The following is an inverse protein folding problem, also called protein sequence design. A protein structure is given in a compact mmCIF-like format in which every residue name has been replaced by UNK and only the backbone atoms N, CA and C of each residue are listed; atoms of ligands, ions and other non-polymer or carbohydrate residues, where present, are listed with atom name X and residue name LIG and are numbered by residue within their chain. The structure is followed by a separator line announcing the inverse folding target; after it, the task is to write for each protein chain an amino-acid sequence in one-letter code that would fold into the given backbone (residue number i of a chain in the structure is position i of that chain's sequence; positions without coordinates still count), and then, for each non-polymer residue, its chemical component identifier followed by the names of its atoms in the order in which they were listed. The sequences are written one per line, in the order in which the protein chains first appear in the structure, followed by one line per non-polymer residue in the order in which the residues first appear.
data_IF_538334619154
#
_entry.id   IF_538334619154
#
_cell.length_a   1.000
_cell.length_b   1.000
_cell.length_c   1.000
_cell.angle_alpha   90.00
_cell.angle_beta   90.00
_cell.angle_gamma   90.00
#
_symmetry.space_group_name_H-M   'P 1'
#
loop_
_entity.id
_entity.type
_entity.pdbx_description
1 polymer ?
#
# COMPACT_ATOMS: atom_id res chain seq x y z
N UNK A 1 9.05 3.85 6.84
CA UNK A 1 8.10 4.56 6.05
C UNK A 1 7.43 5.68 5.54
N UNK A 2 7.79 6.04 5.01
CA UNK A 2 7.07 7.35 4.30
C UNK A 2 6.42 7.86 3.57
N UNK A 3 5.60 8.94 3.39
CA UNK A 3 4.51 8.58 2.40
C UNK A 3 4.86 8.26 0.99
N UNK A 4 6.11 8.72 0.49
CA UNK A 4 6.60 8.76 -0.72
C UNK A 4 6.49 6.73 -1.51
N UNK A 5 7.09 5.72 -0.41
CA UNK A 5 7.14 4.50 -0.17
C UNK A 5 5.76 4.02 -0.28
N UNK A 6 4.78 4.66 0.69
CA UNK A 6 3.44 3.85 0.70
C UNK A 6 2.91 4.37 -1.06
N UNK A 7 2.69 5.81 -1.27
CA UNK A 7 2.46 5.76 -2.80
C UNK A 7 3.34 4.74 -3.58
N UNK A 8 4.98 4.61 -3.52
CA UNK A 8 5.37 3.83 -4.58
C UNK A 8 4.91 2.29 -4.35
N UNK A 9 4.30 1.82 -3.29
CA UNK A 9 3.76 0.08 -3.65
C UNK A 9 2.45 -0.18 -4.02
N UNK A 10 1.66 1.36 -3.87
CA UNK A 10 0.48 1.67 -3.69
C UNK A 10 0.49 1.05 -5.73
N UNK A 11 1.02 2.05 -5.98
CA UNK A 11 1.59 2.37 -7.55
C UNK A 11 1.89 1.50 -8.39
N UNK A 12 2.79 0.44 -7.69
CA UNK A 12 3.15 -1.02 -7.62
C UNK A 12 2.16 -1.65 -8.07
N UNK A 13 0.95 -2.09 -7.03
CA UNK A 13 -0.46 -2.70 -6.96
C UNK A 13 -1.04 -2.49 -7.80
N UNK A 14 -1.36 -0.99 -8.34
CA UNK A 14 -2.35 -0.90 -10.02
C UNK A 14 -1.18 -1.29 -10.96
N UNK A 15 0.02 -1.03 -11.01
CA UNK A 15 0.47 -1.37 -12.68
C UNK A 15 0.34 -3.03 -12.72
N UNK A 16 1.17 -4.34 -11.60
CA UNK A 16 0.82 -5.51 -11.32
C UNK A 16 -0.84 -6.15 -11.70
N UNK A 17 -2.10 -4.80 -11.17
CA UNK A 17 -3.23 -5.39 -11.11
C UNK A 17 -3.44 -5.43 -12.77
N UNK A 18 -2.91 -4.16 -13.28
CA UNK A 18 -3.18 -3.16 -14.99
C UNK A 18 -2.89 -4.48 -15.77
N UNK A 19 -1.49 -5.14 -15.67
CA UNK A 19 -0.92 -5.84 -16.23
C UNK A 19 -1.54 -7.10 -16.42
N UNK A 20 -2.71 -7.50 -15.24
CA UNK A 20 -3.35 -8.81 -15.29
C UNK A 20 -4.38 -8.61 -15.69
N UNK A 21 -5.12 -7.65 -16.25
CA UNK A 21 -6.50 -6.95 -16.45
C UNK A 21 -7.71 -6.78 -15.75
N UNK A 22 -6.96 -7.13 -14.51
CA UNK A 22 -8.07 -7.53 -13.17
C UNK A 22 -8.51 -5.93 -13.22
N UNK A 23 -9.42 -5.93 -11.95
CA UNK A 23 -11.00 -5.20 -11.73
C UNK A 23 -10.31 -3.73 -11.87
N UNK A 24 -10.61 -3.04 -13.25
CA UNK A 24 -10.51 -1.58 -13.62
C UNK A 24 -10.97 -0.65 -12.45
N UNK A 25 -11.83 -1.14 -11.86
CA UNK A 25 -11.97 -0.11 -10.93
C UNK A 25 -11.05 -0.13 -9.20
N UNK A 26 -10.47 -1.01 -8.97
CA UNK A 26 -9.51 -1.48 -7.83
C UNK A 26 -8.33 -0.38 -8.59
N UNK A 27 -7.60 -0.78 -10.01
CA UNK A 27 -6.60 -0.16 -10.42
C UNK A 27 -6.80 1.47 -10.37
N UNK A 28 -7.78 1.92 -10.84
CA UNK A 28 -8.00 3.21 -10.66
C UNK A 28 -8.10 3.68 -9.40
N UNK A 29 -8.72 2.97 -8.00
CA UNK A 29 -8.71 3.24 -6.59
C UNK A 29 -6.79 3.50 -6.40
N UNK A 30 -6.15 2.29 -6.56
CA UNK A 30 -5.01 2.34 -6.22
C UNK A 30 -4.14 3.27 -6.62
N UNK A 31 -3.81 3.81 -8.03
CA UNK A 31 -3.56 4.83 -8.64
C UNK A 31 -3.71 6.56 -7.68
N UNK A 32 -5.40 6.52 -7.88
CA UNK A 32 -5.64 7.72 -7.18
C UNK A 32 -5.33 7.51 -5.79
N UNK A 33 -5.10 6.80 -4.70
CA UNK A 33 -4.86 6.81 -3.87
C UNK A 33 -3.10 7.23 -3.70
N UNK A 34 -2.25 6.36 -4.17
CA UNK A 34 -1.02 6.53 -4.09
C UNK A 34 -0.41 8.10 -4.91
N UNK A 35 -1.61 8.41 -5.91
CA UNK A 35 -1.09 10.08 -6.47
C UNK A 35 -1.37 11.36 -4.85
N UNK A 36 -2.52 10.78 -4.60
CA UNK A 36 -3.23 11.48 -3.12
C UNK A 36 -1.88 11.22 -2.06
N UNK A 37 -1.41 10.69 -1.62
CA UNK A 37 -0.62 9.76 -0.68
C UNK A 37 0.57 10.68 -0.80
N UNK A 38 1.14 10.73 -2.00
CA UNK A 38 2.68 11.44 -2.53
C UNK A 38 2.31 12.79 -2.66
N UNK A 39 1.19 13.58 -2.79
CA UNK A 39 0.99 14.71 -2.74
C UNK A 39 0.39 15.46 -1.54
N UNK A 40 0.43 14.56 -0.41
CA UNK A 40 0.03 14.86 1.18
C UNK A 40 1.54 15.86 1.56
N UNK A 41 1.21 16.53 2.04
CA UNK A 41 2.40 17.55 3.18
C UNK A 41 2.62 16.95 4.42
N UNK A 42 1.62 16.51 4.87
CA UNK A 42 1.26 15.12 6.17
C UNK A 42 1.73 14.08 6.19
N UNK A 43 2.15 13.40 6.63
CA UNK A 43 2.55 11.99 7.19
C UNK A 43 1.74 11.13 7.56
N UNK A 44 0.94 10.04 6.62
CA UNK A 44 0.00 9.39 6.60
C UNK A 44 0.20 8.95 8.29
N UNK A 45 0.61 8.44 8.60
CA UNK A 45 0.68 8.21 10.35
C UNK A 45 -0.36 9.16 11.27
N UNK A 46 -0.14 10.44 10.47
CA UNK A 46 -0.92 11.32 11.18
C UNK A 46 -2.67 10.82 10.76
N UNK A 47 -2.94 10.44 9.81
CA UNK A 47 -4.29 10.23 8.98
C UNK A 47 -4.76 9.09 9.59
N UNK A 48 -3.48 7.99 9.77
CA UNK A 48 -3.64 6.47 10.50
C UNK A 48 -4.65 6.62 12.21
N UNK A 49 -3.73 7.45 12.57
CA UNK A 49 -3.79 7.58 14.03
C UNK A 49 -5.06 8.29 14.26
N UNK A 50 -5.67 9.17 13.42
CA UNK A 50 -6.70 10.03 13.61
C UNK A 50 -7.69 9.64 12.92
N UNK A 51 -7.56 8.27 12.10
CA UNK A 51 -8.70 7.72 11.34
C UNK A 51 -9.29 7.93 10.40
N UNK A 52 -8.37 9.55 9.57
CA UNK A 52 -9.09 10.24 8.77
C UNK A 52 -8.34 9.80 7.05
N UNK A 53 -7.97 8.59 6.84
CA UNK A 53 -7.29 8.50 5.69
C UNK A 53 -8.53 8.05 4.77
N UNK A 54 -9.79 8.16 5.24
CA UNK A 54 -10.74 7.66 4.08
C UNK A 54 -11.38 9.24 3.37
N UNK A 55 -10.68 10.45 4.49
CA UNK A 55 -11.34 11.56 3.90
C UNK A 55 -10.26 11.80 2.64
N UNK A 56 -8.84 11.07 2.65
CA UNK A 56 -7.74 11.14 1.42
C UNK A 56 -8.64 11.30 0.10
N UNK A 57 -8.77 11.61 -0.95
CA UNK A 57 -9.44 11.03 -2.18
C UNK A 57 -9.00 10.44 -3.03
N UNK A 58 -9.86 8.95 -3.46
CA UNK A 58 -9.32 7.83 -3.55
C UNK A 58 -9.00 7.17 -2.73
N UNK A 59 -8.73 7.08 -1.07
CA UNK A 59 -8.94 6.26 -0.19
C UNK A 59 -9.95 5.87 0.52
N UNK A 60 -10.44 4.80 -0.43
CA UNK A 60 -11.54 3.94 0.37
C UNK A 60 -11.39 2.80 1.25
N UNK A 61 -12.62 2.39 2.31
CA UNK A 61 -12.54 1.89 3.56
C UNK A 61 -11.24 0.63 3.00
N UNK A 62 -11.27 0.23 1.68
CA UNK A 62 -10.59 -0.87 1.87
C UNK A 62 -9.22 -1.00 1.44
N UNK A 63 -9.05 0.57 0.86
CA UNK A 63 -7.55 1.30 0.73
C UNK A 63 -6.89 1.03 2.06
N UNK A 64 -8.17 2.23 2.99
CA UNK A 64 -7.66 2.64 4.31
C UNK A 64 -7.10 1.54 5.20
N UNK A 65 -7.40 0.25 5.18
CA UNK A 65 -7.71 -0.69 5.88
C UNK A 65 -5.90 -1.45 5.85
N UNK A 66 -5.72 -1.56 4.48
CA UNK A 66 -4.23 -2.28 3.66
C UNK A 66 -3.20 -0.64 3.97
N UNK A 67 -3.61 0.39 3.78
CA UNK A 67 -2.29 1.58 4.61
C UNK A 67 -2.09 1.23 5.83
N UNK A 68 -3.33 1.27 6.85
CA UNK A 68 -3.18 1.15 8.52
C UNK A 68 -2.30 0.03 8.59
N UNK A 69 -2.22 -1.45 7.79
CA UNK A 69 -1.87 -2.27 7.96
C UNK A 69 -0.41 -1.98 7.34
N UNK A 70 0.41 -1.72 6.19
CA UNK A 70 1.29 -1.38 6.05
C UNK A 70 1.72 -0.70 6.61
N UNK A 71 1.46 0.55 7.11
CA UNK A 71 1.79 1.03 8.27
C UNK A 71 2.11 0.54 9.58
N UNK A 72 1.56 -0.16 10.05
CA UNK A 72 2.08 -0.82 11.05
C UNK A 72 3.15 -2.23 11.33
N UNK A 73 2.72 -2.80 10.05
CA UNK A 73 3.64 -3.87 10.16
C UNK A 73 4.40 -3.74 9.21
N UNK A 74 4.56 -2.66 8.50
CA UNK A 74 5.48 -2.93 7.22
C UNK A 74 5.65 -3.48 6.17
N UNK A 75 4.72 -4.16 6.24
CA UNK A 75 4.22 -5.19 5.01
C UNK A 75 2.59 -5.55 4.52
N UNK A 76 2.78 -5.49 3.26
CA UNK A 76 1.06 -5.78 2.88
C UNK A 76 0.83 -6.67 2.25
N UNK A 77 0.15 -8.01 2.78
CA UNK A 77 0.09 -8.78 3.04
C UNK A 77 -0.39 -9.59 0.78
N UNK A 78 -1.26 -7.98 0.51
CA UNK A 78 -1.68 -8.54 -1.00
C UNK A 78 -0.37 -7.89 -1.99
N UNK A 79 0.04 -7.47 -1.25
CA UNK A 79 1.16 -6.82 -2.32
C UNK A 79 2.53 -8.23 -2.55
N UNK A 80 3.22 -8.62 -1.28
CA UNK A 80 3.88 -9.84 -1.65
C UNK A 80 2.94 -11.05 -2.30
N UNK A 81 1.51 -10.97 -2.51
CA UNK A 81 0.86 -12.01 -2.82
C UNK A 81 1.12 -11.88 -4.79
N UNK A 82 1.11 -10.53 -5.00
CA UNK A 82 1.00 -10.09 -6.30
C UNK A 82 2.05 -10.73 -6.36
N UNK A 83 3.23 -10.25 -5.70
CA UNK A 83 4.76 -10.72 -6.15
C UNK A 83 5.33 -11.88 -5.98
N UNK A 84 5.20 -12.82 -5.19
CA UNK A 84 4.95 -13.96 -5.71
C UNK A 84 4.12 -14.71 -6.89
N UNK A 85 3.18 -13.79 -7.51
CA UNK A 85 2.28 -14.47 -8.74
C UNK A 85 3.17 -13.52 -9.95
N UNK A 86 3.54 -13.33 -9.45
CA UNK A 86 4.84 -12.71 -10.69
C UNK A 86 5.90 -13.53 -11.11
N UNK A 87 6.67 -14.06 -9.72
CA UNK A 87 7.56 -14.71 -9.83
C UNK A 87 7.28 -16.04 -9.71
N UNK A 88 7.31 -16.95 -10.32
CA UNK A 88 6.66 -17.98 -10.65
C UNK A 88 7.55 -19.03 -9.32
N UNK A 89 8.14 -18.42 -8.33
CA UNK A 89 8.96 -18.97 -7.17
C UNK A 89 8.20 -18.50 -6.28
N UNK A 90 7.68 -19.84 -5.20
CA UNK A 90 7.69 -20.21 -4.04
C UNK A 90 8.46 -19.86 -2.83
N UNK A 91 9.01 -18.89 -2.83
CA UNK A 91 9.93 -18.19 -1.52
C UNK A 91 9.30 -17.44 -1.08
N UNK A 92 8.41 -18.05 0.31
CA UNK A 92 8.47 -17.25 1.48
C UNK A 92 9.72 -16.51 1.83
N UNK A 93 9.57 -15.41 1.95
CA UNK A 93 10.76 -14.80 2.64
C UNK A 93 10.69 -14.55 4.01
N UNK A 94 11.75 -15.04 4.93
CA UNK A 94 10.83 -14.16 5.98
C UNK A 94 10.99 -13.03 6.89
N UNK A 95 10.39 -12.99 7.45
CA UNK A 95 10.13 -11.67 8.34
C UNK A 95 11.23 -10.95 9.07
N UNK A 96 12.00 -10.40 8.17
CA UNK A 96 13.58 -9.62 8.42
C UNK A 96 12.71 -8.32 9.21
N UNK A 97 12.02 -8.69 10.24
CA UNK A 97 12.57 -7.97 11.95
C UNK A 97 13.33 -6.30 11.28
N UNK A 98 13.31 -5.44 11.08
CA UNK A 98 14.14 -3.86 11.84
C UNK A 98 13.23 -3.54 13.40
N UNK A 99 13.89 -4.10 14.06
CA UNK A 99 14.98 -4.21 15.08
C UNK A 99 14.72 -2.16 15.55
N UNK A 100 13.76 -2.24 16.71
CA UNK A 100 14.86 -1.26 17.55
C UNK A 100 15.37 0.35 17.47
N UNK A 101 15.07 0.96 18.26
CA UNK A 101 15.51 1.43 19.80
C UNK A 101 14.54 2.09 20.82
N UNK A 102 14.10 1.94 22.07
CA UNK A 102 14.33 2.06 23.23
C UNK A 102 13.54 3.87 23.34
#
# INVERSE_FOLDING_TARGET
MENAEIAEVFRKIADMLEARKDNVFKIRAYRKAAESIEALNEPLKNFVRADRLREVPGVGTAIAKKISELVSTGKLGFYDRLKTEASGDNTPKPDSKGEKAR
#
